data_IF_383264832938
#
_entry.id   IF_383264832938
#
_cell.length_a   1.000
_cell.length_b   1.000
_cell.length_c   1.000
_cell.angle_alpha   90.00
_cell.angle_beta   90.00
_cell.angle_gamma   90.00
#
_symmetry.space_group_name_H-M   'P 1'
#
loop_
_entity.id
_entity.type
_entity.pdbx_description
1 polymer ?
#
# COMPACT_ATOMS: atom_id res chain seq x y z
N UNK A 1 -11.63 5.02 13.85
CA UNK A 1 -12.51 4.14 13.77
C UNK A 1 -12.58 3.52 14.46
N UNK A 2 -13.26 2.69 15.30
CA UNK A 2 -13.99 1.93 16.64
C UNK A 2 -13.09 0.48 16.74
N UNK A 3 -12.64 0.49 18.27
CA UNK A 3 -11.88 -0.84 18.22
C UNK A 3 -12.10 -2.08 17.54
N UNK A 4 -13.25 -2.62 17.26
CA UNK A 4 -13.58 -3.45 16.87
C UNK A 4 -13.90 -3.45 15.06
N UNK A 5 -14.32 -2.25 14.97
CA UNK A 5 -13.87 -2.36 13.31
C UNK A 5 -12.54 -2.97 13.09
N UNK A 6 -11.69 -2.04 13.65
CA UNK A 6 -10.14 -2.63 13.89
C UNK A 6 -9.46 -3.36 13.40
N UNK A 7 -10.29 -4.35 14.75
CA UNK A 7 -9.91 -5.81 14.76
C UNK A 7 -10.33 -6.82 13.69
N UNK A 8 -11.45 -6.75 13.15
CA UNK A 8 -11.87 -6.78 11.96
C UNK A 8 -11.34 -6.62 10.30
N UNK A 9 -10.74 -5.75 10.54
CA UNK A 9 -10.02 -5.19 9.65
C UNK A 9 -8.90 -5.64 9.39
N UNK A 10 -7.97 -5.75 10.57
CA UNK A 10 -6.96 -6.30 10.49
C UNK A 10 -7.26 -8.05 10.86
N UNK A 11 -8.21 -9.05 11.15
CA UNK A 11 -8.48 -9.83 11.36
C UNK A 11 -8.46 -10.52 9.98
N UNK A 12 -8.67 -9.34 8.56
CA UNK A 12 -9.08 -9.68 6.94
C UNK A 12 -7.91 -9.51 5.84
N UNK A 13 -7.04 -8.87 6.93
CA UNK A 13 -5.26 -8.89 6.48
C UNK A 13 -4.87 -10.16 6.09
N UNK A 14 -4.60 -10.54 4.63
CA UNK A 14 -3.97 -11.16 4.44
C UNK A 14 -2.54 -11.52 5.35
N UNK A 15 -1.15 -12.73 5.40
CA UNK A 15 -0.39 -13.21 5.84
C UNK A 15 0.62 -12.37 5.58
N UNK A 16 0.93 -12.11 4.14
CA UNK A 16 2.16 -10.81 3.78
C UNK A 16 1.30 -9.44 3.79
N UNK A 17 0.11 -9.26 4.19
CA UNK A 17 0.04 -7.61 4.66
C UNK A 17 0.01 -7.71 6.28
N UNK A 18 -0.33 -8.60 6.99
CA UNK A 18 -0.07 -8.62 8.39
C UNK A 18 1.68 -8.67 8.39
N UNK A 19 2.16 -8.75 7.71
CA UNK A 19 4.13 -9.22 7.68
C UNK A 19 4.71 -7.33 7.42
N UNK A 20 3.85 -7.24 6.00
CA UNK A 20 3.73 -5.49 6.07
C UNK A 20 3.68 -4.96 7.09
N UNK A 21 2.58 -4.36 7.40
CA UNK A 21 2.62 -4.21 9.27
C UNK A 21 2.94 -4.08 10.34
N UNK A 22 3.85 -5.47 10.27
CA UNK A 22 4.57 -5.62 11.34
C UNK A 22 5.90 -4.67 10.95
N UNK A 23 6.43 -4.85 9.45
CA UNK A 23 8.03 -4.42 9.60
C UNK A 23 7.90 -3.15 9.25
N UNK A 24 6.13 -2.01 9.12
CA UNK A 24 6.40 -0.75 9.58
C UNK A 24 6.43 -0.54 11.01
N UNK A 25 5.82 -1.08 11.82
CA UNK A 25 6.17 -1.45 12.85
C UNK A 25 7.48 -1.15 14.17
N UNK A 26 8.27 -2.70 13.26
CA UNK A 26 9.40 -2.07 13.33
C UNK A 26 10.80 -0.83 13.29
N UNK A 27 9.92 -0.17 12.60
CA UNK A 27 11.06 1.18 12.34
C UNK A 27 11.08 2.01 13.78
N UNK A 28 9.72 1.70 14.62
CA UNK A 28 9.72 2.60 16.09
C UNK A 28 10.12 3.30 16.87
N UNK A 29 10.29 4.36 17.64
CA UNK A 29 10.85 5.30 17.97
C UNK A 29 11.60 5.95 17.49
N UNK A 30 12.43 4.84 16.30
CA UNK A 30 13.88 6.22 15.33
C UNK A 30 13.31 7.27 14.56
N UNK A 31 12.43 6.54 13.72
CA UNK A 31 11.35 7.72 12.72
C UNK A 31 10.12 7.48 13.10
N UNK A 32 9.08 8.72 12.55
CA UNK A 32 7.71 8.79 12.88
C UNK A 32 7.34 7.50 11.53
N UNK A 33 5.98 6.80 12.21
CA UNK A 33 5.80 5.94 10.63
C UNK A 33 4.90 6.59 9.88
N UNK A 34 4.39 7.68 10.23
CA UNK A 34 4.17 8.68 8.39
C UNK A 34 5.50 8.84 7.81
N UNK A 35 6.55 9.16 8.41
CA UNK A 35 7.62 9.34 7.56
C UNK A 35 8.20 8.38 6.82
N UNK A 36 8.11 7.21 7.65
CA UNK A 36 8.64 5.99 6.90
C UNK A 36 7.32 5.01 6.04
N UNK A 37 5.81 5.50 6.21
CA UNK A 37 5.73 5.09 4.74
C UNK A 37 5.50 5.81 3.53
N UNK A 38 5.87 7.73 4.07
CA UNK A 38 5.64 8.18 2.81
C UNK A 38 7.05 8.03 1.69
N UNK A 39 8.10 7.59 2.50
CA UNK A 39 9.33 7.50 2.37
C UNK A 39 8.84 6.26 1.23
N UNK A 40 8.93 5.01 2.14
CA UNK A 40 8.99 3.73 1.65
C UNK A 40 7.93 3.79 0.46
N UNK A 41 6.75 4.74 0.09
CA UNK A 41 6.33 4.80 -1.14
C UNK A 41 6.85 5.52 -2.37
N UNK A 42 7.59 6.67 -1.92
CA UNK A 42 8.43 6.85 -2.63
C UNK A 42 9.59 6.34 -3.43
N UNK A 43 10.68 6.07 -2.36
CA UNK A 43 11.60 5.31 -2.93
C UNK A 43 10.83 3.74 -3.36
N UNK A 44 10.17 3.21 -3.48
CA UNK A 44 9.60 2.16 -4.22
C UNK A 44 8.88 2.55 -5.58
N UNK A 45 8.50 3.18 -5.73
CA UNK A 45 7.84 4.52 -7.01
C UNK A 45 9.09 4.73 -7.64
N UNK A 46 9.93 5.26 -7.35
CA UNK A 46 11.49 5.49 -8.00
C UNK A 46 12.13 4.51 -8.17
N UNK A 47 12.38 3.22 -7.49
CA UNK A 47 12.78 2.44 -7.61
C UNK A 47 12.31 1.77 -9.32
N UNK A 48 10.95 0.94 -9.13
CA UNK A 48 10.25 0.82 -9.97
C UNK A 48 10.42 1.66 -11.05
N UNK A 49 10.14 3.29 -11.33
CA UNK A 49 10.16 3.67 -12.63
C UNK A 49 11.51 3.87 -13.18
N UNK A 50 12.80 3.61 -12.04
CA UNK A 50 14.32 3.35 -12.77
C UNK A 50 14.56 2.71 -13.15
N UNK A 51 13.96 1.19 -13.20
CA UNK A 51 13.69 -0.48 -13.86
C UNK A 51 13.14 0.50 -15.06
N UNK A 52 12.28 1.00 -15.39
CA UNK A 52 11.71 1.30 -17.08
C UNK A 52 11.16 2.10 -17.63
N UNK A 53 12.13 3.76 -17.07
CA UNK A 53 12.29 4.51 -17.78
C UNK A 53 13.36 5.45 -17.38
N UNK A 54 14.26 5.23 -18.33
CA UNK A 54 15.74 5.24 -18.23
C UNK A 54 16.37 6.66 -18.37
N UNK A 55 15.24 7.34 -19.02
CA UNK A 55 15.34 9.12 -19.73
C UNK A 55 15.89 9.91 -17.93
N UNK A 56 14.59 9.58 -17.44
CA UNK A 56 14.83 10.28 -16.10
C UNK A 56 15.62 9.61 -14.71
N UNK A 57 16.07 8.95 -15.18
CA UNK A 57 16.90 7.70 -14.12
C UNK A 57 17.93 8.89 -12.83
N UNK A 58 18.29 9.54 -13.68
CA UNK A 58 19.59 10.50 -12.90
C UNK A 58 18.78 11.29 -11.59
N UNK A 59 17.85 11.72 -12.08
CA UNK A 59 17.14 12.91 -11.02
C UNK A 59 16.50 12.18 -9.90
N UNK A 60 15.96 10.94 -9.89
CA UNK A 60 15.25 9.83 -9.29
C UNK A 60 15.76 9.34 -8.96
N UNK A 61 17.24 8.52 -9.32
CA UNK A 61 18.37 7.92 -8.51
C UNK A 61 19.26 8.94 -7.41
N UNK A 62 19.31 10.54 -7.88
CA UNK A 62 19.26 11.27 -6.70
C UNK A 62 18.28 10.90 -5.89
N UNK A 63 17.09 11.21 -5.92
CA UNK A 63 16.34 11.59 -4.74
C UNK A 63 16.36 10.59 -4.60
N UNK A 64 16.31 9.29 -4.77
CA UNK A 64 16.59 7.70 -3.94
C UNK A 64 17.18 7.56 -2.57
N UNK A 65 18.46 7.84 -3.44
CA UNK A 65 19.84 8.22 -2.85
C UNK A 65 19.79 9.09 -1.46
N UNK A 66 19.04 10.30 -1.61
CA UNK A 66 18.64 11.18 -0.92
C UNK A 66 18.26 10.90 0.92
N UNK A 67 16.59 10.21 0.00
CA UNK A 67 16.20 9.59 1.08
C UNK A 67 17.05 8.42 1.46
N UNK A 68 17.36 7.42 1.12
CA UNK A 68 18.47 6.18 1.41
C UNK A 68 19.52 6.80 2.83
N UNK A 69 19.83 7.87 2.56
CA UNK A 69 20.97 8.38 3.46
C UNK A 69 20.32 8.68 4.76
N UNK A 70 19.08 8.85 4.83
CA UNK A 70 18.00 9.05 6.48
C UNK A 70 18.04 7.67 6.81
N UNK A 71 18.30 6.88 6.73
CA UNK A 71 18.26 5.08 6.95
C UNK A 71 19.68 4.54 7.51
N UNK A 72 19.38 3.24 8.23
CA UNK A 72 20.71 2.69 8.19
C UNK A 72 20.29 1.20 7.71
N UNK A 73 21.40 0.48 6.97
CA UNK A 73 21.70 -0.03 5.95
C UNK A 73 20.46 -2.04 6.46
N UNK A 74 19.87 -1.76 7.54
CA UNK A 74 18.86 -3.04 8.15
C UNK A 74 17.82 -2.18 8.06
N UNK A 75 17.39 -0.53 8.16
CA UNK A 75 16.39 -0.13 7.72
C UNK A 75 15.98 -0.11 6.18
N UNK A 76 17.58 -0.09 5.54
CA UNK A 76 17.45 -0.24 4.34
C UNK A 76 17.04 -1.40 3.49
N UNK A 77 17.35 -2.26 4.15
CA UNK A 77 17.03 -4.45 4.29
C UNK A 77 15.79 -4.28 4.37
N UNK A 78 15.02 -4.00 5.34
CA UNK A 78 13.61 -3.97 5.90
C UNK A 78 12.14 -3.00 4.96
N UNK A 79 12.62 -2.04 4.04
CA UNK A 79 12.00 -1.33 2.84
C UNK A 79 12.40 -2.52 1.43
N UNK A 80 12.93 -3.19 1.83
CA UNK A 80 13.50 -4.36 0.27
C UNK A 80 11.95 -5.66 0.53
N UNK A 81 12.10 -5.87 1.87
CA UNK A 81 11.47 -6.87 2.42
C UNK A 81 9.99 -5.78 2.61
N UNK A 82 9.21 -4.72 2.92
CA UNK A 82 8.01 -4.60 2.77
C UNK A 82 7.72 -4.39 1.76
N UNK A 83 8.42 -3.85 0.69
CA UNK A 83 8.08 -4.10 -1.01
C UNK A 83 7.75 -5.10 -1.48
N UNK A 84 8.29 -5.89 -1.30
CA UNK A 84 8.20 -7.56 -0.91
C UNK A 84 6.81 -8.69 -0.60
N UNK A 85 6.62 -7.94 0.62
CA UNK A 85 5.36 -8.06 1.14
C UNK A 85 3.93 -7.39 0.82
N UNK A 86 4.60 -6.04 0.21
CA UNK A 86 3.29 -5.75 -0.64
C UNK A 86 2.96 -6.02 -1.67
N UNK A 87 4.18 -6.50 -2.32
CA UNK A 87 3.67 -7.18 -3.82
C UNK A 87 3.05 -8.72 -3.52
N UNK A 88 3.42 -9.10 -2.91
CA UNK A 88 2.84 -10.41 -2.16
C UNK A 88 1.12 -10.45 -1.54
N UNK A 89 0.81 -9.63 -1.10
CA UNK A 89 -0.27 -8.98 -1.42
C UNK A 89 -0.89 -8.65 -2.16
N UNK A 90 -0.69 -7.96 -2.93
CA UNK A 90 -1.12 -7.51 -4.37
C UNK A 90 -1.17 -9.28 -5.06
N UNK A 91 -0.59 -10.13 -4.86
CA UNK A 91 -0.85 -11.24 -5.69
C UNK A 91 -1.24 -11.88 -5.07
N UNK A 92 -1.85 -11.68 -3.44
CA UNK A 92 -2.74 -13.00 -3.40
C UNK A 92 -4.02 -12.22 -3.50
N UNK A 93 -4.19 -11.00 -3.61
CA UNK A 93 -5.60 -10.80 -3.96
C UNK A 93 -5.95 -10.87 -5.30
N UNK A 94 -4.97 -10.42 -6.60
CA UNK A 94 -5.26 -11.09 -7.54
C UNK A 94 -5.75 -12.26 -7.76
N UNK A 95 -4.92 -13.31 -7.16
CA UNK A 95 -5.12 -15.03 -7.36
C UNK A 95 -6.64 -15.45 -6.78
N UNK A 96 -6.67 -14.75 -5.56
CA UNK A 96 -7.76 -15.52 -4.94
C UNK A 96 -8.96 -14.39 -5.32
N UNK A 97 -9.16 -13.69 -6.29
CA UNK A 97 -10.25 -12.07 -6.33
C UNK A 97 -10.64 -12.24 -8.24
N UNK A 98 -9.28 -12.78 -9.01
CA UNK A 98 -9.77 -12.71 -10.44
C UNK A 98 -9.75 -13.73 -11.37
N UNK A 99 -10.84 -14.58 -10.91
CA UNK A 99 -11.86 -14.97 -12.05
C UNK A 99 -12.53 -13.69 -12.91
N UNK A 100 -12.94 -13.09 -11.66
CA UNK A 100 -14.07 -11.79 -12.77
C UNK A 100 -13.54 -10.32 -11.98
N UNK A 101 -12.40 -9.80 -11.87
CA UNK A 101 -11.49 -8.94 -11.92
C UNK A 101 -11.98 -7.97 -10.31
N UNK A 102 -12.42 -9.10 -9.20
CA UNK A 102 -12.47 -8.47 -8.03
C UNK A 102 -11.31 -8.36 -6.56
N UNK A 103 -10.76 -8.36 -7.44
CA UNK A 103 -9.12 -8.53 -6.48
C UNK A 103 -8.59 -7.34 -6.25
N UNK A 104 -8.97 -6.04 -7.50
CA UNK A 104 -8.04 -4.72 -7.11
C UNK A 104 -8.34 -3.70 -6.00
N UNK A 105 -7.77 -3.96 -5.19
CA UNK A 105 -7.94 -2.90 -4.13
C UNK A 105 -6.83 -2.22 -3.33
N UNK A 106 -7.55 -0.89 -2.96
CA UNK A 106 -6.00 0.23 -2.60
C UNK A 106 -5.28 -0.43 -1.33
N UNK A 107 -4.87 -1.44 -1.60
CA UNK A 107 -3.60 -2.25 -0.44
C UNK A 107 -2.79 -0.60 0.21
N UNK A 108 -2.47 0.23 -0.08
CA UNK A 108 -1.52 1.41 0.39
C UNK A 108 -2.66 1.74 1.06
N UNK A 109 -3.75 2.55 0.76
CA UNK A 109 -4.99 3.31 1.47
C UNK A 109 -5.28 2.45 2.68
N UNK A 110 -5.59 1.06 2.34
CA UNK A 110 -5.60 -0.10 3.01
C UNK A 110 -5.17 0.04 4.88
N UNK A 111 -3.53 -0.12 4.14
CA UNK A 111 -2.18 -0.36 5.31
C UNK A 111 -1.93 1.59 6.07
N UNK A 112 -1.88 2.48 5.41
CA UNK A 112 -2.17 3.86 5.76
C UNK A 112 -3.55 3.71 7.08
N UNK A 113 -4.58 3.32 6.60
CA UNK A 113 -5.93 3.47 7.66
C UNK A 113 -5.42 2.33 8.98
N UNK A 114 -4.69 0.82 8.53
CA UNK A 114 -4.40 -0.01 9.29
C UNK A 114 -3.11 0.27 10.59
N UNK A 115 -2.19 1.85 9.92
CA UNK A 115 -1.38 2.35 10.63
C UNK A 115 -1.67 3.82 11.48
N UNK A 116 -2.72 3.81 11.46
CA UNK A 116 -3.67 4.87 11.86
C UNK A 116 -2.62 6.53 11.65
N UNK A 117 -2.37 6.53 10.57
CA UNK A 117 -1.45 7.58 9.87
C UNK A 117 -2.44 8.80 9.38
N UNK A 118 -3.67 8.48 9.51
CA UNK A 118 -4.85 9.39 9.21
C UNK A 118 -5.24 10.30 9.77
N UNK A 119 -5.66 11.88 9.30
CA UNK A 119 -6.12 12.93 10.27
C UNK A 119 -7.63 12.60 10.84
N UNK A 120 -7.70 11.58 11.72
CA UNK A 120 -9.23 11.93 12.41
C UNK A 120 -10.22 13.33 12.34
N UNK A 121 -9.21 14.41 12.70
CA UNK A 121 -9.81 15.93 13.06
C UNK A 121 -10.33 16.13 11.97
N UNK A 122 -9.67 15.97 10.83
CA UNK A 122 -9.88 16.55 9.30
C UNK A 122 -10.72 15.55 8.32
N UNK A 123 -11.27 14.27 8.97
CA UNK A 123 -12.05 13.89 8.29
C UNK A 123 -11.34 12.63 7.25
N UNK A 124 -10.25 12.76 7.38
CA UNK A 124 -9.17 12.03 6.53
C UNK A 124 -9.68 10.13 6.28
N UNK A 125 -10.13 9.91 5.58
CA UNK A 125 -10.74 8.57 5.38
C UNK A 125 -10.77 7.93 3.85
N UNK A 126 -10.21 6.56 3.81
CA UNK A 126 -10.01 6.05 2.47
C UNK A 126 -11.46 5.29 2.24
N UNK A 127 -11.91 5.19 1.01
CA UNK A 127 -13.32 4.29 0.56
C UNK A 127 -12.81 2.97 0.75
N UNK A 128 -13.73 2.43 1.92
CA UNK A 128 -13.34 0.74 1.82
C UNK A 128 -13.85 0.62 0.23
N UNK A 129 -12.85 -0.81 -0.15
CA UNK A 129 -13.30 -1.37 -1.00
C UNK A 129 -14.84 -1.84 -1.38
N UNK A 130 -15.35 -2.64 -0.65
CA UNK A 130 -16.87 -2.99 -0.69
C UNK A 130 -17.78 -2.12 -1.58
N UNK A 131 -17.67 -0.80 -0.50
CA UNK A 131 -17.96 0.63 -0.83
C UNK A 131 -18.24 0.91 -2.36
N UNK A 132 -16.70 1.06 -2.37
CA UNK A 132 -15.82 1.69 -4.10
C UNK A 132 -16.86 0.43 -5.20
N UNK A 133 -16.75 -0.76 -4.79
CA UNK A 133 -17.25 -2.16 -5.54
C UNK A 133 -18.63 -1.49 -5.80
N UNK A 134 -19.74 -1.44 -4.70
CA UNK A 134 -21.00 -1.37 -4.69
C UNK A 134 -21.63 -0.13 -5.67
N UNK A 135 -20.49 0.94 -5.38
CA UNK A 135 -21.29 2.41 -6.13
C UNK A 135 -20.29 1.86 -7.91
N UNK A 136 -19.48 1.34 -7.95
CA UNK A 136 -19.03 0.58 -9.67
C UNK A 136 -19.93 -0.21 -9.82
N UNK A 137 -20.79 -1.23 -9.56
CA UNK A 137 -21.70 -2.18 -9.75
C UNK A 137 -23.11 -1.74 -9.81
N UNK A 138 -23.62 -0.09 -8.85
CA UNK A 138 -24.66 0.32 -9.16
C UNK A 138 -25.37 1.48 -10.47
N UNK A 139 -23.63 1.84 -10.62
CA UNK A 139 -23.08 2.79 -12.10
C UNK A 139 -23.10 2.17 -13.12
N UNK A 140 -22.08 1.13 -13.38
CA UNK A 140 -21.62 0.85 -14.44
C UNK A 140 -22.23 -0.48 -14.76
N UNK A 141 -22.82 -1.24 -13.76
CA UNK A 141 -23.34 -2.46 -14.28
C UNK A 141 -22.48 -3.80 -13.78
N UNK A 142 -22.24 -5.12 -14.54
CA UNK A 142 -21.04 -6.29 -14.54
C UNK A 142 -19.84 -5.99 -15.75
N UNK A 143 -20.10 -4.92 -16.36
CA UNK A 143 -19.08 -3.89 -17.53
C UNK A 143 -18.73 -5.09 -18.03
N UNK A 144 -19.42 -5.51 -18.43
CA UNK A 144 -20.06 -6.22 -19.77
C UNK A 144 -19.29 -5.29 -21.21
N UNK A 145 -18.82 -5.57 -22.06
CA UNK A 145 -18.80 -4.42 -23.27
C UNK A 145 -20.42 -4.81 -23.84
N UNK A 146 -20.94 -3.38 -23.88
CA UNK A 146 -22.38 -3.43 -24.28
C UNK A 146 -22.42 -3.38 -26.12
N UNK A 147 -21.59 -4.75 -26.10
CA UNK A 147 -21.79 -5.46 -28.02
C UNK A 147 -23.22 -5.88 -27.74
N UNK A 148 -24.27 -5.97 -28.75
CA UNK A 148 -25.28 -6.67 -28.67
C UNK A 148 -24.97 -7.21 -29.97
#
# INVERSE_FOLDING_TARGET
MSRAAKRKFEGNASDPHKELLSLFKAFGHKHSTHEVFSDFVEMSALAISNAVDRHHFDVREKRYLEIAKRYERDDLARFASMLGALTLTFEARVQQLVPNGDGLADILGQTYMMLELGNDRAGQYFTPYDVSRMMARMNIGDGNPYID
#
